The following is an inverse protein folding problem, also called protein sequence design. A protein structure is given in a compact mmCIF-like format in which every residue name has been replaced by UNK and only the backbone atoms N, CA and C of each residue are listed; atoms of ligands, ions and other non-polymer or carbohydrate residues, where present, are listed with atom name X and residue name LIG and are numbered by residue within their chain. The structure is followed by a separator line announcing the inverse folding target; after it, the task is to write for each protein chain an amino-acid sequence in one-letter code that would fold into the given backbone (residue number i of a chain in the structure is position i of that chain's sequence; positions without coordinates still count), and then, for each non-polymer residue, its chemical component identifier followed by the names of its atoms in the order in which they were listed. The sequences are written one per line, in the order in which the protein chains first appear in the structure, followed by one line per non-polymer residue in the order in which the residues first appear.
data_IF_999244292212
#
_entry.id   IF_999244292212
#
_cell.length_a   1.000
_cell.length_b   1.000
_cell.length_c   1.000
_cell.angle_alpha   90.00
_cell.angle_beta   90.00
_cell.angle_gamma   90.00
#
_symmetry.space_group_name_H-M   'P 1'
#
loop_
_entity.id
_entity.type
_entity.pdbx_description
1 polymer ?
#
# COMPACT_ATOMS: atom_id res chain seq x y z
N UNK A 1 10.97 -14.28 -4.00
CA UNK A 1 11.83 -13.64 -4.85
C UNK A 1 11.79 -11.71 -4.66
N UNK A 2 10.29 -12.08 -4.51
CA UNK A 2 9.70 -10.51 -4.44
C UNK A 2 10.50 -9.49 -3.74
N UNK A 3 11.05 -10.33 -2.26
CA UNK A 3 11.66 -9.03 -1.41
C UNK A 3 13.28 -8.88 -1.73
N UNK A 4 14.01 -9.58 -2.76
CA UNK A 4 15.23 -9.48 -3.29
C UNK A 4 15.79 -9.51 -4.28
N UNK A 5 14.93 -9.82 -5.76
CA UNK A 5 15.54 -9.79 -6.99
C UNK A 5 14.25 -9.22 -7.60
N UNK A 6 12.52 -9.47 -8.05
CA UNK A 6 11.55 -9.49 -8.55
C UNK A 6 10.98 -7.97 -8.32
N UNK A 7 11.87 -6.40 -7.34
CA UNK A 7 11.26 -5.31 -7.40
C UNK A 7 12.38 -4.23 -7.49
N UNK A 8 11.53 -3.55 -8.19
CA UNK A 8 12.23 -2.17 -8.88
C UNK A 8 12.01 -1.10 -7.68
N UNK A 9 12.41 0.11 -7.66
CA UNK A 9 13.17 0.89 -6.93
C UNK A 9 13.46 2.02 -7.73
N UNK A 10 12.72 3.47 -7.23
CA UNK A 10 12.88 4.49 -8.22
C UNK A 10 13.06 5.49 -7.31
N UNK A 11 13.52 7.08 -7.60
CA UNK A 11 13.43 8.35 -6.54
C UNK A 11 13.35 9.06 -7.78
N UNK A 12 12.10 9.72 -7.63
CA UNK A 12 11.86 11.16 -8.39
C UNK A 12 12.82 12.19 -8.20
N UNK A 13 12.90 13.17 -8.76
CA UNK A 13 13.65 15.06 -8.19
C UNK A 13 13.22 15.29 -7.18
N UNK A 14 14.60 15.82 -6.28
CA UNK A 14 14.76 15.85 -4.80
C UNK A 14 13.60 17.28 -4.82
N UNK A 15 13.35 17.79 -5.83
CA UNK A 15 12.30 19.00 -5.44
C UNK A 15 10.40 18.64 -5.40
N UNK A 16 10.51 16.98 -5.69
CA UNK A 16 9.48 16.14 -5.48
C UNK A 16 9.62 15.54 -4.02
N UNK A 17 10.06 15.96 -2.88
CA UNK A 17 10.24 14.90 -1.85
C UNK A 17 11.30 13.93 -1.64
N UNK A 18 12.31 13.64 -2.86
CA UNK A 18 13.17 12.98 -2.61
C UNK A 18 13.04 11.53 -2.15
N UNK A 19 12.05 11.56 -1.69
CA UNK A 19 11.63 9.84 -0.92
C UNK A 19 12.12 8.65 -2.46
N UNK A 20 13.34 7.30 -1.94
CA UNK A 20 12.60 6.74 -3.04
C UNK A 20 11.64 5.59 -3.04
N UNK A 21 10.33 5.80 -3.75
CA UNK A 21 9.56 4.51 -3.53
C UNK A 21 9.78 3.06 -4.41
N UNK A 22 9.43 1.56 -3.77
CA UNK A 22 9.04 0.80 -4.05
C UNK A 22 7.96 0.26 -5.13
N UNK A 23 8.81 -0.04 -6.48
CA UNK A 23 7.63 -0.94 -7.47
C UNK A 23 8.39 -0.50 -8.69
N UNK A 24 7.47 -0.80 -9.80
CA UNK A 24 6.98 -1.56 -9.85
C UNK A 24 7.30 -3.28 -9.40
N UNK A 25 6.36 -4.20 -9.22
CA UNK A 25 6.68 -5.37 -9.12
C UNK A 25 6.86 -6.15 -10.37
N UNK A 26 7.49 -6.84 -9.91
CA UNK A 26 7.99 -7.93 -11.44
C UNK A 26 8.25 -9.24 -11.47
N UNK A 27 7.99 -10.13 -12.39
CA UNK A 27 8.23 -11.92 -12.37
C UNK A 27 7.95 -12.89 -11.16
N UNK A 28 6.51 -12.76 -11.36
CA UNK A 28 5.24 -13.44 -10.47
C UNK A 28 5.12 -14.49 -10.83
N UNK A 29 5.31 -15.40 -11.76
CA UNK A 29 5.44 -16.97 -12.11
C UNK A 29 5.36 -17.70 -11.29
N UNK A 30 6.70 -17.46 -10.58
CA UNK A 30 6.85 -18.45 -9.30
C UNK A 30 6.50 -17.66 -7.81
N UNK A 31 4.77 -17.99 -8.21
CA UNK A 31 4.01 -17.42 -6.77
C UNK A 31 3.22 -18.09 -6.22
N UNK A 32 1.81 -17.71 -5.77
CA UNK A 32 1.09 -18.77 -5.14
C UNK A 32 1.43 -20.31 -4.97
N UNK A 33 2.22 -20.77 -4.11
CA UNK A 33 2.72 -21.95 -3.69
C UNK A 33 4.20 -22.28 -5.04
N UNK A 34 3.87 -21.90 -5.79
CA UNK A 34 4.63 -22.49 -6.87
C UNK A 34 6.02 -22.43 -6.83
N UNK A 35 6.64 -22.27 -5.83
CA UNK A 35 8.32 -22.93 -5.53
C UNK A 35 8.37 -24.04 -4.47
N UNK A 36 9.06 -25.36 -5.17
CA UNK A 36 9.42 -26.35 -4.25
C UNK A 36 10.83 -25.64 -3.19
N UNK A 37 11.18 -24.57 -3.05
CA UNK A 37 12.62 -24.50 -2.50
C UNK A 37 12.40 -22.97 -1.48
N UNK A 38 12.98 -22.95 -0.32
CA UNK A 38 13.03 -22.06 0.13
C UNK A 38 11.59 -21.78 0.95
N UNK A 39 10.99 -22.85 1.07
CA UNK A 39 9.90 -22.39 1.84
C UNK A 39 9.03 -21.65 1.09
N UNK A 40 8.72 -21.53 -0.14
CA UNK A 40 8.25 -21.19 -1.29
C UNK A 40 6.23 -21.55 -1.38
N UNK A 41 6.33 -22.76 -0.93
CA UNK A 41 4.94 -23.47 -1.12
C UNK A 41 4.25 -23.42 0.50
N UNK A 42 5.24 -22.74 1.47
CA UNK A 42 4.18 -22.81 2.54
C UNK A 42 3.28 -22.02 2.94
N UNK A 43 1.99 -22.33 3.78
CA UNK A 43 0.91 -20.99 3.42
C UNK A 43 1.47 -20.21 5.03
N UNK A 44 2.53 -20.34 5.41
CA UNK A 44 2.49 -19.95 6.85
C UNK A 44 4.23 -19.27 6.81
N UNK A 45 4.54 -17.89 7.34
CA UNK A 45 5.88 -17.67 7.52
C UNK A 45 5.61 -16.51 6.89
N UNK A 46 6.93 -15.32 6.94
CA UNK A 46 7.05 -14.32 5.88
C UNK A 46 8.41 -14.34 4.87
N UNK A 47 7.91 -14.36 4.01
CA UNK A 47 8.84 -14.45 2.86
C UNK A 47 10.10 -13.34 2.14
N UNK A 48 9.79 -12.21 3.05
CA UNK A 48 10.96 -11.62 3.54
C UNK A 48 12.19 -12.16 4.00
N UNK A 49 11.99 -12.90 5.37
CA UNK A 49 12.90 -13.97 6.47
C UNK A 49 13.74 -14.84 5.09
N UNK A 50 13.09 -15.50 4.09
CA UNK A 50 14.60 -16.30 3.29
C UNK A 50 14.93 -16.85 3.73
N UNK A 51 14.71 -18.32 3.82
CA UNK A 51 15.19 -19.50 4.70
C UNK A 51 16.28 -20.23 4.15
N UNK A 52 16.78 -19.71 2.90
CA UNK A 52 18.08 -20.43 2.00
C UNK A 52 19.07 -19.52 2.45
N UNK A 53 19.97 -19.95 3.14
CA UNK A 53 21.16 -19.73 3.76
C UNK A 53 22.04 -19.69 3.03
N UNK A 54 22.09 -20.76 1.83
CA UNK A 54 23.45 -21.15 0.51
C UNK A 54 23.02 -20.25 -0.38
N UNK A 55 21.96 -20.15 -0.88
CA UNK A 55 22.05 -18.56 -1.84
C UNK A 55 22.52 -17.40 -1.76
N UNK A 56 22.99 -17.10 -3.17
CA UNK A 56 24.16 -16.20 -2.84
C UNK A 56 23.49 -14.58 -3.18
N UNK A 57 22.23 -14.39 -3.38
CA UNK A 57 21.09 -13.58 -3.65
C UNK A 57 20.27 -13.07 -2.51
N UNK A 58 20.91 -13.10 -0.78
CA UNK A 58 20.07 -12.88 0.43
C UNK A 58 18.79 -11.90 0.49
N UNK A 59 17.58 -11.96 0.96
CA UNK A 59 17.06 -11.01 1.26
C UNK A 59 17.49 -9.19 2.20
N UNK A 60 17.26 -8.23 2.01
CA UNK A 60 17.99 -7.52 2.57
C UNK A 60 17.35 -7.23 4.26
N UNK A 61 17.96 -6.94 5.06
CA UNK A 61 17.66 -6.81 6.19
C UNK A 61 16.78 -5.43 6.89
N UNK A 62 16.36 -4.86 6.07
CA UNK A 62 15.62 -3.50 6.23
C UNK A 62 14.11 -4.23 6.74
N UNK A 63 13.90 -5.26 5.66
CA UNK A 63 12.22 -5.38 6.04
C UNK A 63 12.08 -5.82 7.72
N UNK A 64 12.84 -6.38 7.98
CA UNK A 64 12.97 -6.46 9.65
C UNK A 64 12.60 -5.34 10.60
N UNK A 65 13.76 -4.32 9.98
CA UNK A 65 13.24 -3.18 10.28
C UNK A 65 11.98 -2.77 10.55
N UNK A 66 12.19 -2.38 9.48
CA UNK A 66 10.85 -1.72 9.03
C UNK A 66 9.50 -2.41 10.18
N UNK A 67 9.61 -3.47 10.26
CA UNK A 67 8.26 -4.33 11.31
C UNK A 67 8.53 -3.97 13.13
N UNK A 68 10.12 -3.31 13.30
CA UNK A 68 9.98 -2.79 14.34
C UNK A 68 9.80 -1.63 14.92
N UNK A 69 9.37 -0.77 13.62
CA UNK A 69 8.40 0.62 13.98
C UNK A 69 6.52 0.53 14.17
N UNK A 70 6.65 0.50 15.35
CA UNK A 70 4.87 0.54 15.31
C UNK A 70 3.93 1.47 14.81
N UNK A 71 4.47 2.69 13.79
CA UNK A 71 3.49 3.24 12.80
C UNK A 71 3.65 2.22 11.70
N UNK A 72 4.49 2.07 11.37
CA UNK A 72 4.57 1.06 10.16
C UNK A 72 3.98 0.01 10.00
N UNK A 73 3.83 -0.52 11.17
CA UNK A 73 3.14 -2.17 11.57
C UNK A 73 1.80 -1.89 11.52
N UNK A 74 1.40 -0.85 12.58
CA UNK A 74 -0.14 -0.55 12.44
C UNK A 74 -0.81 0.23 11.03
N UNK A 75 0.20 0.81 10.13
CA UNK A 75 -0.62 1.11 8.98
C UNK A 75 -0.50 -0.30 7.91
N UNK A 76 0.70 -1.00 8.13
CA UNK A 76 0.26 -1.98 7.76
C UNK A 76 -1.32 -3.06 7.83
N UNK A 77 -1.30 -3.54 9.23
CA UNK A 77 -2.45 -4.03 9.43
C UNK A 77 -3.71 -3.36 8.78
N UNK A 78 -3.91 -1.58 8.77
CA UNK A 78 -5.14 -1.31 8.40
C UNK A 78 -5.22 -1.13 6.90
N UNK A 79 -4.19 -1.15 5.98
CA UNK A 79 -3.64 -1.23 4.82
C UNK A 79 -4.81 -2.95 4.26
N UNK A 80 -3.84 -4.03 5.41
CA UNK A 80 -4.38 -5.18 4.91
C UNK A 80 -6.21 -5.35 5.25
N UNK A 81 -6.56 -4.92 6.09
CA UNK A 81 -7.86 -4.99 5.81
C UNK A 81 -8.58 -4.27 5.60
N UNK A 82 -8.47 -3.20 5.03
CA UNK A 82 -9.02 -2.32 4.00
C UNK A 82 -9.19 -3.18 2.74
N UNK A 83 -7.84 -3.88 1.92
CA UNK A 83 -7.65 -4.14 1.11
C UNK A 83 -8.32 -5.66 1.16
N UNK A 84 -8.79 -6.51 2.32
CA UNK A 84 -9.20 -8.07 2.38
C UNK A 84 -10.83 -7.74 2.81
N UNK A 85 -11.47 -6.28 3.09
CA UNK A 85 -12.64 -5.93 3.17
C UNK A 85 -13.35 -5.80 1.21
N UNK A 86 -12.39 -5.91 0.17
CA UNK A 86 -12.42 -5.02 -1.34
C UNK A 86 -11.47 -6.10 -1.53
N UNK A 87 -10.40 -5.69 -2.51
CA UNK A 87 -10.17 -6.51 -3.73
C UNK A 87 -9.26 -7.39 -3.28
N UNK A 88 -9.03 -7.89 -1.98
CA UNK A 88 -8.41 -8.94 -1.78
C UNK A 88 -9.03 -9.84 -0.69
N UNK A 89 -10.60 -9.75 -0.89
CA UNK A 89 -11.64 -10.68 -0.17
C UNK A 89 -11.55 -11.99 -0.92
N UNK A 90 -11.72 -13.25 -0.34
CA UNK A 90 -11.82 -14.66 -0.95
C UNK A 90 -12.76 -14.42 -2.20
N UNK A 91 -13.66 -13.91 -1.85
CA UNK A 91 -14.44 -14.01 -2.91
C UNK A 91 -14.09 -13.08 -4.38
N UNK A 92 -13.61 -12.01 -4.36
CA UNK A 92 -12.70 -11.22 -5.38
C UNK A 92 -11.77 -12.01 -5.94
N UNK A 93 -10.63 -12.23 -5.11
CA UNK A 93 -9.71 -13.27 -5.65
C UNK A 93 -10.46 -14.54 -6.43
N UNK A 94 -11.41 -15.11 -6.09
CA UNK A 94 -11.57 -16.22 -6.40
C UNK A 94 -12.82 -15.93 -8.00
N UNK A 95 -13.40 -14.82 -7.76
CA UNK A 95 -13.83 -14.39 -8.81
C UNK A 95 -12.62 -14.34 -10.20
N UNK A 96 -11.67 -13.45 -9.92
CA UNK A 96 -10.98 -13.08 -10.70
C UNK A 96 -10.02 -14.63 -10.93
N UNK A 97 -10.22 -15.61 -10.46
CA UNK A 97 -9.49 -16.73 -10.81
C UNK A 97 -10.63 -17.08 -12.30
N UNK A 98 -11.62 -17.35 -11.54
CA UNK A 98 -12.97 -17.93 -12.79
C UNK A 98 -12.88 -17.15 -13.96
N UNK A 99 -12.42 -15.72 -13.51
CA UNK A 99 -12.38 -14.88 -15.06
C UNK A 99 -11.62 -14.98 -15.92
N UNK A 100 -10.23 -15.10 -15.34
CA UNK A 100 -9.02 -15.81 -16.07
C UNK A 100 -9.16 -17.51 -16.12
N UNK A 101 -9.60 -18.19 -15.93
CA UNK A 101 -10.00 -19.31 -16.24
C UNK A 101 -10.80 -19.90 -17.43
N UNK A 102 -11.68 -18.87 -16.99
CA UNK A 102 -13.01 -18.37 -18.14
C UNK A 102 -12.49 -17.82 -19.41
N UNK A 103 -11.26 -17.27 -19.74
CA UNK A 103 -11.11 -16.55 -21.19
C UNK A 103 -9.90 -17.32 -21.22
N UNK A 104 -9.10 -18.42 -20.51
CA UNK A 104 -8.12 -19.30 -21.26
C UNK A 104 -9.01 -20.81 -21.19
N UNK A 105 -9.86 -20.86 -20.95
CA UNK A 105 -10.73 -22.70 -20.79
C UNK A 105 -10.66 -23.52 -22.22
N UNK A 106 -10.51 -22.65 -23.65
CA UNK A 106 -10.40 -23.60 -24.96
C UNK A 106 -9.14 -23.23 -25.16
N UNK A 107 -7.93 -22.17 -24.92
CA UNK A 107 -6.89 -22.43 -24.74
C UNK A 107 -5.86 -23.42 -24.57
N UNK A 108 -6.20 -23.34 -22.93
CA UNK A 108 -5.54 -24.25 -22.13
C UNK A 108 -5.51 -25.80 -22.77
N UNK A 109 -6.47 -26.30 -23.32
CA UNK A 109 -6.88 -27.75 -23.86
C UNK A 109 -5.83 -28.09 -24.70
N UNK A 110 -5.32 -26.66 -26.19
CA UNK A 110 -4.72 -26.81 -27.01
C UNK A 110 -3.08 -26.54 -26.27
N UNK A 111 -3.14 -26.24 -25.27
CA UNK A 111 -1.79 -26.23 -24.93
C UNK A 111 -1.43 -27.24 -24.30
N UNK A 112 -2.17 -27.63 -23.28
CA UNK A 112 -1.45 -29.17 -22.89
C UNK A 112 -1.78 -30.48 -23.94
N UNK A 113 -2.70 -30.24 -25.10
CA UNK A 113 -2.39 -31.49 -26.41
C UNK A 113 -0.78 -31.31 -27.05
N UNK A 114 -0.37 -29.83 -27.01
CA UNK A 114 1.04 -29.56 -27.66
C UNK A 114 1.99 -29.66 -26.45
N UNK A 115 1.67 -29.90 -25.40
CA UNK A 115 2.94 -30.15 -24.08
C UNK A 115 1.96 -30.55 -23.15
N UNK A 116 2.14 -31.42 -23.11
CA UNK A 116 1.65 -32.68 -22.22
C UNK A 116 1.65 -33.07 -21.22
N UNK A 117 2.13 -31.80 -20.31
CA UNK A 117 3.27 -31.79 -19.08
C UNK A 117 2.00 -31.71 -17.61
N UNK A 118 1.20 -31.78 -17.77
CA UNK A 118 0.00 -31.96 -16.76
C UNK A 118 0.08 -33.10 -16.03
N UNK A 119 0.87 -34.19 -16.44
CA UNK A 119 1.22 -35.36 -15.27
C UNK A 119 2.89 -35.26 -15.44
N UNK A 120 3.34 -34.52 -15.76
CA UNK A 120 4.80 -34.58 -15.15
C UNK A 120 5.63 -33.64 -14.59
N UNK A 121 6.36 -33.65 -13.53
CA UNK A 121 7.02 -32.93 -13.22
C UNK A 121 7.82 -31.70 -13.60
N UNK A 122 7.26 -30.01 -13.33
CA UNK A 122 8.09 -29.43 -14.33
C UNK A 122 8.35 -28.42 -12.91
N UNK A 123 9.60 -28.11 -12.76
CA UNK A 123 10.61 -27.13 -12.13
C UNK A 123 10.10 -25.73 -11.59
N UNK A 124 9.65 -25.32 -10.70
CA UNK A 124 9.50 -25.59 -9.80
C UNK A 124 8.22 -25.61 -9.06
N UNK A 125 7.57 -26.76 -9.60
CA UNK A 125 6.34 -27.25 -8.87
C UNK A 125 6.89 -27.95 -8.12
N UNK A 126 5.92 -27.81 -6.76
CA UNK A 126 5.52 -28.74 -5.56
C UNK A 126 4.98 -30.14 -5.67
N UNK A 127 4.29 -30.18 -6.47
CA UNK A 127 3.08 -31.27 -6.79
C UNK A 127 2.99 -31.38 -8.16
N UNK A 128 2.48 -32.55 -8.26
CA UNK A 128 1.95 -32.84 -10.08
C UNK A 128 0.58 -33.07 -10.06
N UNK A 129 -0.36 -32.11 -10.45
CA UNK A 129 -1.75 -32.22 -9.90
C UNK A 129 -2.21 -33.27 -11.32
N UNK A 130 -1.92 -32.98 -11.71
CA UNK A 130 -2.48 -34.22 -13.46
C UNK A 130 -3.80 -33.68 -14.37
N UNK A 131 -4.19 -32.57 -13.87
CA UNK A 131 -5.05 -31.72 -14.58
C UNK A 131 -5.21 -30.25 -14.57
N UNK A 132 -5.43 -29.14 -15.40
CA UNK A 132 -5.49 -28.02 -15.66
C UNK A 132 -6.60 -27.21 -14.62
N UNK A 133 -7.54 -28.55 -14.01
CA UNK A 133 -8.66 -27.73 -13.61
C UNK A 133 -8.18 -28.03 -11.93
N UNK A 134 -7.22 -29.23 -12.05
CA UNK A 134 -6.63 -29.61 -9.81
C UNK A 134 -5.24 -28.33 -9.96
N UNK A 135 -5.04 -27.73 -10.84
CA UNK A 135 -4.03 -26.70 -10.76
C UNK A 135 -4.65 -25.64 -10.17
N UNK A 136 -6.10 -25.61 -10.50
CA UNK A 136 -6.67 -23.91 -10.04
C UNK A 136 -7.64 -24.23 -8.47
N UNK A 137 -7.77 -25.53 -8.50
CA UNK A 137 -8.26 -26.28 -7.06
C UNK A 137 -7.12 -25.91 -6.07
N UNK A 138 -6.15 -26.34 -6.63
CA UNK A 138 -4.79 -25.85 -5.49
C UNK A 138 -4.46 -24.60 -5.25
N UNK A 139 -4.53 -23.44 -6.26
CA UNK A 139 -4.56 -22.46 -6.08
C UNK A 139 -5.50 -21.60 -5.13
N UNK A 140 -6.42 -21.76 -5.08
CA UNK A 140 -7.67 -21.44 -4.49
C UNK A 140 -7.44 -22.06 -2.76
N UNK A 141 -6.67 -23.34 -2.75
CA UNK A 141 -6.77 -24.15 -1.41
C UNK A 141 -5.49 -23.02 -1.09
N UNK A 142 -4.62 -23.04 -1.64
CA UNK A 142 -3.17 -22.03 -1.42
C UNK A 142 -3.67 -20.96 -0.46
N UNK A 143 -4.65 -19.92 -1.71
CA UNK A 143 -5.37 -18.41 -1.57
C UNK A 143 -5.67 -18.52 -0.39
N UNK A 144 -7.07 -19.96 0.17
CA UNK A 144 -7.43 -19.86 1.69
C UNK A 144 -7.01 -20.20 2.65
N UNK A 145 -5.93 -20.41 2.77
CA UNK A 145 -4.91 -20.75 4.00
C UNK A 145 -3.93 -19.88 3.91
N UNK A 146 -3.53 -19.28 2.93
CA UNK A 146 -2.39 -18.05 3.29
C UNK A 146 -3.06 -16.69 3.66
N UNK A 147 -4.08 -16.75 3.07
CA UNK A 147 -5.07 -15.37 3.75
C UNK A 147 -5.20 -15.43 4.99
N UNK A 148 -5.60 -17.30 5.55
CA UNK A 148 -6.37 -17.25 6.88
C UNK A 148 -4.92 -16.53 7.50
N UNK A 149 -4.16 -16.95 7.37
CA UNK A 149 -2.36 -16.92 8.00
C UNK A 149 -2.40 -15.66 7.90
N UNK A 150 -2.45 -14.48 7.30
CA UNK A 150 -2.01 -13.45 7.25
C UNK A 150 -2.81 -12.12 7.82
N UNK A 151 -4.59 -12.88 8.08
CA UNK A 151 -5.47 -12.16 8.75
C UNK A 151 -5.01 -12.39 10.19
N UNK A 152 -4.25 -13.17 10.63
CA UNK A 152 -4.50 -13.63 11.89
C UNK A 152 -2.57 -12.92 12.30
N UNK A 153 -1.62 -13.01 11.76
CA UNK A 153 -0.32 -13.20 11.84
C UNK A 153 0.09 -11.60 11.39
N UNK A 154 -0.76 -10.70 10.44
CA UNK A 154 -0.41 -9.32 10.07
C UNK A 154 -0.24 -8.57 11.32
N UNK A 155 1.08 -8.29 11.40
CA UNK A 155 1.69 -7.20 12.95
C UNK A 155 0.62 -5.71 12.74
N UNK A 156 0.89 -5.31 13.88
CA UNK A 156 0.32 -4.20 14.19
C UNK A 156 -1.36 -4.24 14.52
N UNK A 157 -1.32 -2.98 14.96
CA UNK A 157 -3.10 -2.88 15.70
C UNK A 157 -3.60 -2.07 15.17
N UNK A 158 -4.46 -2.28 13.73
CA UNK A 158 -5.42 -1.27 13.43
C UNK A 158 -5.92 -0.81 14.55
N UNK A 159 -5.62 -0.18 15.06
CA UNK A 159 -6.64 1.38 15.72
C UNK A 159 -6.77 2.07 14.33
N UNK A 160 -7.98 2.51 13.81
CA UNK A 160 -8.31 3.46 12.76
C UNK A 160 -7.73 4.56 13.67
N UNK A 161 -7.01 5.03 13.31
CA UNK A 161 -7.46 6.49 13.39
C UNK A 161 -8.17 6.82 12.05
N UNK A 162 -9.51 6.95 12.30
CA UNK A 162 -9.89 7.65 11.41
C UNK A 162 -9.38 9.10 10.78
N UNK A 163 -8.68 8.86 9.97
CA UNK A 163 -8.36 9.61 9.07
C UNK A 163 -9.12 10.03 8.28
N UNK A 164 -9.80 11.07 9.52
CA UNK A 164 -11.12 12.04 9.07
C UNK A 164 -10.27 13.00 8.01
N UNK A 165 -10.98 11.96 6.84
CA UNK A 165 -10.00 12.88 5.00
C UNK A 165 -10.31 14.36 5.84
N UNK A 166 -9.30 14.71 6.34
CA UNK A 166 -9.61 16.85 7.03
C UNK A 166 -10.85 17.39 6.20
N UNK A 167 -11.50 17.51 6.75
CA UNK A 167 -12.56 18.36 5.70
C UNK A 167 -12.18 19.46 5.02
N UNK A 168 -11.24 19.71 4.58
CA UNK A 168 -10.81 20.95 4.47
C UNK A 168 -9.74 20.13 3.29
N UNK A 169 -9.17 21.36 2.05
CA UNK A 169 -8.31 21.49 1.21
C UNK A 169 -7.80 22.18 0.95
N UNK A 170 -6.42 22.02 0.72
CA UNK A 170 -5.72 23.51 0.63
C UNK A 170 -4.96 22.87 -0.65
N UNK A 171 -5.15 24.83 -1.58
CA UNK A 171 -4.52 24.11 -2.80
C UNK A 171 -4.08 25.69 -3.26
N UNK A 172 -3.03 25.98 -4.29
CA UNK A 172 -1.84 25.12 -4.50
C UNK A 172 -0.75 25.21 -3.04
N UNK A 173 -0.32 23.71 -2.90
CA UNK A 173 0.45 23.46 -1.91
C UNK A 173 1.87 22.30 -2.71
N UNK A 174 2.83 22.89 -3.02
CA UNK A 174 3.47 24.26 -2.56
C UNK A 174 2.78 25.45 -3.13
N UNK A 175 2.23 26.46 -2.15
CA UNK A 175 1.78 27.51 -2.35
C UNK A 175 2.94 28.73 -2.61
N UNK A 176 2.80 29.99 -3.84
CA UNK A 176 3.46 30.82 -4.17
C UNK A 176 2.77 32.11 -3.25
N UNK A 177 1.62 33.18 -4.20
CA UNK A 177 1.33 33.83 -3.32
C UNK A 177 0.45 33.96 -2.80
N UNK A 178 -0.56 32.94 -2.87
CA UNK A 178 -2.02 32.42 -2.30
C UNK A 178 -2.28 31.20 -2.07
N UNK A 179 -2.62 30.52 -0.89
CA UNK A 179 -3.17 29.47 -0.85
C UNK A 179 -4.88 29.37 -1.24
N UNK A 180 -5.89 28.87 -1.65
CA UNK A 180 -7.68 28.36 -1.36
C UNK A 180 -7.50 27.47 -0.04
N UNK A 181 -8.25 27.43 1.22
CA UNK A 181 -8.55 26.95 2.14
C UNK A 181 -10.08 26.46 1.91
N UNK A 182 -10.03 25.38 1.29
CA UNK A 182 -11.54 24.93 1.56
C UNK A 182 -12.13 24.23 2.11
N UNK A 183 -13.34 24.24 2.68
CA UNK A 183 -14.13 23.39 3.56
C UNK A 183 -15.66 22.47 2.70
N UNK A 184 -15.62 21.17 3.20
CA UNK A 184 -16.70 20.02 2.84
C UNK A 184 -17.37 19.85 3.76
N UNK A 185 -18.59 20.11 4.17
CA UNK A 185 -19.76 19.77 4.73
C UNK A 185 -19.37 20.23 6.36
N UNK A 186 -18.75 21.58 6.58
CA UNK A 186 -18.01 22.36 7.82
C UNK A 186 -17.46 23.62 6.96
N UNK A 187 -17.81 24.21 8.23
CA UNK A 187 -17.12 25.58 8.58
C UNK A 187 -15.97 25.95 9.32
N UNK A 188 -15.40 26.89 9.19
CA UNK A 188 -13.81 27.21 9.94
C UNK A 188 -14.12 28.80 10.42
N UNK A 189 -13.72 29.16 11.46
CA UNK A 189 -13.94 30.47 12.51
C UNK A 189 -12.55 31.08 12.16
N UNK A 190 -11.43 30.20 12.17
CA UNK A 190 -10.35 30.97 12.34
C UNK A 190 -9.31 30.23 11.81
N UNK A 191 -8.24 30.69 10.90
CA UNK A 191 -7.00 30.03 10.38
C UNK A 191 -5.63 30.34 11.42
N UNK A 192 -5.32 29.86 11.53
CA UNK A 192 -3.46 30.28 11.83
C UNK A 192 -1.88 29.61 11.01
N UNK A 193 -1.34 30.46 10.81
CA UNK A 193 -0.25 29.58 9.89
C UNK A 193 1.01 30.08 11.40
N UNK A 194 1.76 28.47 11.74
CA UNK A 194 2.13 27.64 12.36
C UNK A 194 3.93 27.67 11.64
N UNK A 195 4.75 27.89 12.27
CA UNK A 195 6.22 27.36 11.70
C UNK A 195 6.50 26.46 12.47
N UNK A 196 7.17 25.59 12.23
CA UNK A 196 7.99 24.17 13.00
C UNK A 196 8.45 23.96 14.38
N UNK A 197 8.43 24.92 15.11
CA UNK A 197 8.91 25.70 16.47
C UNK A 197 7.94 25.89 17.32
N UNK A 198 6.08 25.59 16.76
CA UNK A 198 5.07 26.27 17.05
C UNK A 198 4.64 27.14 17.74
N UNK A 199 5.41 28.38 16.82
CA UNK A 199 4.87 29.48 16.62
C UNK A 199 3.86 30.23 15.62
N UNK A 200 2.56 30.49 16.07
CA UNK A 200 1.80 31.43 15.70
C UNK A 200 2.58 32.60 14.93
N UNK A 201 2.09 33.04 13.60
CA UNK A 201 3.21 34.02 12.69
C UNK A 201 1.74 34.27 12.08
N UNK A 202 0.91 33.70 11.74
CA UNK A 202 -0.68 34.39 11.04
C UNK A 202 -1.51 33.64 11.62
N UNK A 203 -2.63 34.83 11.73
CA UNK A 203 -4.09 34.22 12.23
C UNK A 203 -5.17 35.27 11.63
N UNK A 204 -6.05 34.82 11.46
CA UNK A 204 -7.21 35.37 10.70
C UNK A 204 -8.59 34.27 11.17
N UNK A 205 -9.37 35.81 11.28
CA UNK A 205 -10.47 35.13 11.89
C UNK A 205 -11.82 35.47 11.47
N UNK A 206 -12.65 34.33 11.12
CA UNK A 206 -13.33 34.84 10.02
C UNK A 206 -15.09 34.62 10.50
N UNK A 207 -15.99 34.76 9.93
CA UNK A 207 -17.89 34.78 10.42
C UNK A 207 -18.23 33.31 9.81
N UNK A 208 -17.83 32.22 10.23
CA UNK A 208 -17.69 31.00 9.83
C UNK A 208 -18.06 30.81 7.90
N UNK A 209 -16.90 30.56 7.43
CA UNK A 209 -17.05 30.35 5.83
C UNK A 209 -16.63 28.86 5.35
N UNK A 210 -16.60 28.54 4.10
CA UNK A 210 -16.57 27.35 3.76
C UNK A 210 -15.34 27.57 3.27
N UNK A 211 -14.78 28.71 2.25
CA UNK A 211 -13.80 29.12 1.60
C UNK A 211 -12.93 30.05 1.57
N UNK A 212 -11.60 30.19 1.69
CA UNK A 212 -10.73 31.86 2.03
C UNK A 212 -9.73 31.25 1.01
N UNK A 213 -9.40 32.48 0.38
CA UNK A 213 -8.14 32.73 -0.20
C UNK A 213 -7.37 33.71 0.74
N UNK A 214 -6.11 32.17 1.48
CA UNK A 214 -4.94 32.86 2.34
C UNK A 214 -3.82 33.16 1.90
N UNK A 215 -3.49 34.49 2.05
CA UNK A 215 -2.48 35.23 1.02
C UNK A 215 -1.15 34.81 2.21
N UNK A 216 -0.26 34.20 1.61
CA UNK A 216 1.22 33.72 1.88
C UNK A 216 2.19 34.13 1.50
N UNK A 217 2.48 34.72 0.43
CA UNK A 217 3.38 35.78 -0.20
C UNK A 217 4.21 36.64 0.59
N UNK A 218 3.99 36.89 2.04
CA UNK A 218 4.83 37.32 2.61
C UNK A 218 5.56 36.35 3.65
N UNK A 219 5.21 34.82 3.51
CA UNK A 219 6.24 34.17 4.32
C UNK A 219 7.53 33.71 3.10
N UNK A 220 8.60 33.77 4.11
CA UNK A 220 10.20 33.00 3.59
C UNK A 220 9.23 31.34 3.50
N UNK A 221 10.37 31.63 2.29
CA UNK A 221 10.00 29.99 1.50
C UNK A 221 10.51 28.84 2.81
N UNK A 222 9.69 27.95 2.81
CA UNK A 222 9.84 26.89 4.11
C UNK A 222 8.56 25.88 4.24
N UNK A 223 8.39 25.09 5.16
CA UNK A 223 7.52 24.41 5.91
C UNK A 223 6.63 25.01 6.31
N UNK A 224 5.28 24.86 6.43
CA UNK A 224 4.26 25.60 7.73
C UNK A 224 3.82 24.34 7.95
N UNK A 225 2.93 24.62 8.73
CA UNK A 225 1.25 24.26 9.48
C UNK A 225 0.03 25.35 9.22
N UNK A 226 -0.41 24.54 8.65
CA UNK A 226 -1.97 26.54 8.82
C UNK A 226 -3.14 24.72 9.69
N UNK A 227 -3.36 26.05 11.16
CA UNK A 227 -4.34 25.33 11.89
C UNK A 227 -5.66 26.00 11.29
N UNK A 228 -6.70 24.65 11.22
CA UNK A 228 -8.22 25.42 10.86
C UNK A 228 -9.24 24.79 12.13
N UNK A 229 -9.88 26.08 12.43
CA UNK A 229 -10.17 26.07 13.46
C UNK A 229 -12.09 26.37 13.44
N UNK A 230 -12.42 24.80 13.71
CA UNK A 230 -14.13 25.09 13.29
C UNK A 230 -14.74 25.46 14.64
N UNK A 231 -15.85 25.45 14.70
CA UNK A 231 -16.90 25.90 15.93
C UNK A 231 -16.43 24.64 16.90
N UNK A 232 -16.09 23.86 16.43
CA UNK A 232 -15.98 22.50 17.46
C UNK A 232 -14.97 21.35 17.52
N UNK A 233 -13.74 21.81 16.71
CA UNK A 233 -12.96 21.43 16.55
C UNK A 233 -11.85 21.97 16.18
N UNK A 234 -10.31 21.83 16.20
CA UNK A 234 -9.01 22.19 15.50
C UNK A 234 -8.55 20.85 14.89
N UNK A 235 -8.04 21.53 13.36
CA UNK A 235 -7.41 20.83 12.20
C UNK A 235 -6.26 20.91 11.99
N UNK A 236 -5.03 20.26 11.11
CA UNK A 236 -3.95 21.16 11.38
C UNK A 236 -3.82 20.40 9.71
N UNK A 237 -3.31 21.16 8.68
CA UNK A 237 -2.78 20.57 7.63
C UNK A 237 -1.27 21.21 7.15
N UNK A 238 -0.29 20.24 6.70
CA UNK A 238 1.09 20.88 6.53
C UNK A 238 0.81 21.66 5.10
N UNK A 239 1.47 22.47 4.57
CA UNK A 239 2.01 23.43 3.57
C UNK A 239 3.53 23.52 3.46
N UNK A 240 3.48 23.74 2.41
CA UNK A 240 4.88 24.19 1.34
C UNK A 240 4.85 25.59 0.91
N UNK A 241 5.54 26.48 1.68
CA UNK A 241 5.71 27.85 0.50
C UNK A 241 7.00 27.55 -0.26
N UNK A 242 7.05 28.25 -1.55
CA UNK A 242 7.95 28.28 -2.30
C UNK A 242 8.82 29.68 -2.31
#
# INVERSE_FOLDING_TARGET
DGYRLSTYFYKDKDSKGGKITMGPAWDYDIAFRNANYCSGDLTEGWAFEFPCADDWFQGPAWWSRLLEDAKFTDRLKCRWQELRATAYSNAALFATIDSLSGKVNEAQIRNFQRWPILNQWVWPNTEVTGSYHAEIDLLRNFLTERLAWLDIFMPGICTQPKENESPFYIFPNPAAENMLVAANHTKFVELRIVTLGGRTIHKIRTVAINEYNLPVGNLPPGMYFLEIITVDKRYVQKFVKN
#
